data_IF_881457857671
#
_entry.id   IF_881457857671
#
_cell.length_a   1.000
_cell.length_b   1.000
_cell.length_c   1.000
_cell.angle_alpha   90.00
_cell.angle_beta   90.00
_cell.angle_gamma   90.00
#
_symmetry.space_group_name_H-M   'P 1'
#
loop_
_entity.id
_entity.type
_entity.pdbx_description
1 polymer ?
#
# COMPACT_ATOMS: atom_id res chain seq x y z
N UNK A 1 -1.53 12.77 8.57
CA UNK A 1 -2.95 12.54 7.96
C UNK A 1 -2.88 10.95 7.43
N UNK A 2 -3.04 10.10 8.01
CA UNK A 2 -3.12 8.81 7.58
C UNK A 2 -4.54 8.41 6.72
N UNK A 3 -5.07 9.49 5.78
CA UNK A 3 -6.02 9.31 5.00
C UNK A 3 -7.48 8.18 5.85
N UNK A 4 -7.53 7.86 6.90
CA UNK A 4 -8.73 7.53 7.36
C UNK A 4 -9.26 8.27 7.79
N UNK A 5 -10.52 7.92 7.85
CA UNK A 5 -12.04 8.82 8.19
C UNK A 5 -11.61 9.16 9.99
N UNK A 6 -11.61 7.98 10.89
CA UNK A 6 -10.71 8.14 12.46
C UNK A 6 -10.07 9.41 12.51
N UNK A 7 -8.77 9.26 11.93
CA UNK A 7 -7.93 10.52 11.91
C UNK A 7 -8.31 11.94 11.73
N UNK A 8 -9.06 12.08 10.62
CA UNK A 8 -9.88 13.24 10.95
C UNK A 8 -10.66 13.91 12.02
N UNK A 9 -11.29 13.05 12.76
CA UNK A 9 -11.93 13.57 13.95
C UNK A 9 -11.54 13.52 15.25
N UNK A 10 -10.58 12.19 15.31
CA UNK A 10 -9.58 12.15 16.29
C UNK A 10 -8.35 12.87 16.82
N UNK A 11 -7.27 13.11 15.55
CA UNK A 11 -6.32 13.71 15.42
C UNK A 11 -5.61 14.64 15.38
N UNK A 12 -4.84 15.48 16.28
CA UNK A 12 -4.52 16.64 15.82
C UNK A 12 -3.01 16.38 14.80
N UNK A 13 -3.12 16.99 14.14
CA UNK A 13 -1.62 17.00 12.98
C UNK A 13 -1.05 17.96 12.25
N UNK A 14 0.23 17.52 12.15
CA UNK A 14 1.12 18.68 12.21
C UNK A 14 1.79 17.99 10.54
N UNK A 15 1.72 19.26 9.74
CA UNK A 15 2.21 19.42 8.24
C UNK A 15 3.17 20.56 8.35
N UNK A 16 4.81 19.79 8.02
CA UNK A 16 5.62 20.24 7.50
C UNK A 16 5.80 20.61 5.72
N UNK A 17 6.00 21.69 5.51
CA UNK A 17 6.73 22.32 4.32
C UNK A 17 8.31 22.67 4.73
N UNK A 18 9.26 21.90 4.02
CA UNK A 18 10.38 22.06 4.15
C UNK A 18 11.02 22.37 2.30
N UNK A 19 11.69 23.88 2.69
CA UNK A 19 11.76 24.71 1.13
C UNK A 19 13.63 24.45 1.05
N UNK A 20 14.07 22.90 0.75
CA UNK A 20 15.18 23.12 1.48
C UNK A 20 15.37 21.89 -0.23
N UNK A 21 16.27 22.01 -1.53
CA UNK A 21 16.43 21.13 -2.32
C UNK A 21 17.48 19.96 -2.45
N UNK A 22 18.77 20.33 -1.17
CA UNK A 22 19.20 19.29 -0.94
C UNK A 22 18.53 17.96 0.13
N UNK A 23 17.90 18.27 1.19
CA UNK A 23 16.83 17.68 1.97
C UNK A 23 16.11 16.63 1.41
N UNK A 24 15.40 17.56 -0.05
CA UNK A 24 14.33 16.63 -1.16
C UNK A 24 14.66 15.88 -1.80
N UNK A 25 15.94 15.73 -2.28
CA UNK A 25 16.95 15.01 -2.81
C UNK A 25 17.04 13.67 -1.83
N UNK A 26 17.85 13.45 -0.53
CA UNK A 26 17.88 12.58 -0.10
C UNK A 26 16.83 11.92 0.12
N UNK A 27 15.52 12.98 0.38
CA UNK A 27 14.04 11.79 1.01
C UNK A 27 13.80 11.37 -0.42
N UNK A 28 13.91 11.77 -1.67
CA UNK A 28 13.51 10.96 -2.58
C UNK A 28 14.73 9.78 -3.38
N UNK A 29 15.66 10.13 -3.09
CA UNK A 29 16.78 9.12 -3.07
C UNK A 29 16.27 7.57 -1.98
N UNK A 30 15.95 7.97 -0.64
CA UNK A 30 15.46 6.70 0.29
C UNK A 30 14.06 6.43 -0.50
N UNK A 31 13.24 7.19 -1.08
CA UNK A 31 12.03 6.40 -1.50
C UNK A 31 12.04 5.47 -2.88
N UNK A 32 12.90 6.45 -3.38
CA UNK A 32 13.12 5.25 -4.75
C UNK A 32 13.93 3.94 -4.99
N UNK A 33 14.61 3.53 -3.47
CA UNK A 33 14.98 2.59 -2.52
C UNK A 33 13.36 2.38 -2.33
N UNK A 34 12.88 2.43 -1.58
CA UNK A 34 11.64 1.47 -0.89
C UNK A 34 10.84 1.72 -1.87
N UNK A 35 10.78 2.00 -2.98
CA UNK A 35 9.75 1.98 -4.38
C UNK A 35 10.11 0.72 -5.04
N UNK A 36 11.58 0.29 -5.16
CA UNK A 36 11.85 -0.70 -5.76
C UNK A 36 11.59 -1.64 -5.83
N UNK A 37 11.16 -2.85 -6.92
CA UNK A 37 9.95 -3.81 -7.35
C UNK A 37 10.11 -4.55 -6.26
N UNK A 38 11.61 -4.50 -5.76
CA UNK A 38 12.23 -6.01 -4.71
C UNK A 38 11.37 -5.68 -3.37
N UNK A 39 11.59 -4.38 -3.02
CA UNK A 39 10.77 -3.42 -1.64
C UNK A 39 9.54 -3.35 -1.43
N UNK A 40 9.01 -3.38 -3.07
CA UNK A 40 7.57 -2.99 -2.84
C UNK A 40 6.62 -3.38 -4.14
N UNK A 41 5.58 -3.80 -3.92
CA UNK A 41 4.26 -4.01 -5.01
C UNK A 41 3.62 -2.89 -5.22
N UNK A 42 4.02 -2.81 -6.38
CA UNK A 42 2.70 -1.56 -7.34
C UNK A 42 1.65 -2.37 -7.87
N UNK A 43 0.49 -0.90 -7.38
CA UNK A 43 -0.80 -1.75 -7.71
C UNK A 43 -1.32 -1.11 -8.98
N UNK A 44 -2.15 -1.48 -10.20
CA UNK A 44 -2.69 -1.47 -10.76
C UNK A 44 -4.09 -2.06 -11.27
N UNK A 45 -4.73 -1.33 -12.07
CA UNK A 45 -6.25 -2.21 -12.39
C UNK A 45 -5.69 -2.39 -14.11
N UNK A 46 -6.35 -3.76 -14.61
CA UNK A 46 -6.12 -4.22 -15.73
C UNK A 46 -7.28 -3.62 -16.34
N UNK A 47 -7.57 -4.22 -17.80
CA UNK A 47 -8.79 -3.41 -18.83
C UNK A 47 -10.15 -3.85 -18.26
N UNK A 48 -10.20 -4.95 -17.41
CA UNK A 48 -11.76 -5.21 -16.51
C UNK A 48 -12.02 -4.79 -15.27
N UNK A 49 -10.66 -3.71 -14.95
CA UNK A 49 -10.92 -3.39 -13.82
C UNK A 49 -10.55 -4.06 -12.29
N UNK A 50 -9.62 -4.90 -13.11
CA UNK A 50 -9.37 -6.53 -11.49
C UNK A 50 -7.99 -5.51 -11.33
N UNK A 51 -7.62 -5.95 -9.78
CA UNK A 51 -6.52 -5.34 -8.81
C UNK A 51 -5.09 -6.26 -9.42
N UNK A 52 -4.18 -5.77 -10.38
CA UNK A 52 -2.85 -6.13 -10.15
C UNK A 52 -1.79 -5.68 -9.69
N UNK A 53 -1.19 -6.57 -8.77
CA UNK A 53 0.07 -6.18 -7.79
C UNK A 53 1.49 -6.61 -8.60
N UNK A 54 2.35 -5.69 -9.02
CA UNK A 54 3.41 -5.61 -9.75
C UNK A 54 4.73 -5.51 -8.71
N UNK A 55 5.38 -6.65 -9.22
CA UNK A 55 6.71 -6.65 -8.17
C UNK A 55 7.75 -7.66 -8.82
N UNK A 56 8.75 -7.69 -7.60
CA UNK A 56 9.77 -8.46 -7.74
C UNK A 56 9.72 -10.20 -6.66
N UNK A 57 10.21 -11.21 -6.79
CA UNK A 57 9.79 -12.62 -6.05
C UNK A 57 11.15 -13.59 -7.07
N UNK A 58 11.87 -13.93 -6.31
CA UNK A 58 13.05 -14.85 -6.49
C UNK A 58 13.82 -14.13 -7.59
N UNK A 59 14.20 -12.40 -7.85
CA UNK A 59 14.96 -11.75 -8.56
C UNK A 59 13.99 -12.03 -9.92
N UNK A 60 12.61 -12.07 -10.36
CA UNK A 60 12.03 -11.74 -11.38
C UNK A 60 10.89 -11.11 -11.11
N UNK A 61 10.69 -10.13 -12.27
CA UNK A 61 9.70 -9.01 -12.55
C UNK A 61 8.35 -10.22 -12.64
N UNK A 62 7.26 -10.18 -11.52
CA UNK A 62 6.17 -10.91 -11.46
C UNK A 62 5.19 -9.86 -11.43
N UNK A 63 3.73 -10.17 -12.01
CA UNK A 63 2.49 -9.85 -11.92
C UNK A 63 1.28 -11.00 -11.32
N UNK A 64 0.78 -10.36 -9.98
CA UNK A 64 -0.02 -11.40 -9.21
C UNK A 64 -1.33 -10.67 -9.11
N UNK A 65 -2.69 -11.55 -9.36
CA UNK A 65 -3.69 -10.65 -9.68
C UNK A 65 -4.49 -11.40 -7.85
N UNK A 66 -3.23 -11.80 -7.40
CA UNK A 66 -3.89 -11.98 -5.97
C UNK A 66 -2.90 -11.38 -5.11
N UNK A 67 -3.23 -10.76 -3.51
CA UNK A 67 -2.49 -10.46 -2.33
C UNK A 67 -0.86 -11.07 -2.45
N UNK A 68 -0.47 -10.58 -2.46
CA UNK A 68 1.58 -11.51 -2.67
C UNK A 68 1.44 -11.69 -0.86
N UNK A 69 1.99 -13.38 -0.50
CA UNK A 69 2.84 -13.53 0.55
C UNK A 69 1.25 -14.37 1.10
N UNK A 70 -0.22 -13.84 0.44
CA UNK A 70 -1.09 -14.67 1.44
C UNK A 70 -1.29 -15.49 1.04
N UNK A 71 -1.43 -16.83 1.93
CA UNK A 71 -2.30 -18.04 1.59
C UNK A 71 -3.57 -18.06 1.14
N UNK A 72 -4.35 -19.35 0.61
CA UNK A 72 -5.40 -19.66 0.52
C UNK A 72 -6.14 -19.44 1.65
N UNK A 73 -5.59 -19.85 2.81
CA UNK A 73 -6.75 -19.86 4.25
C UNK A 73 -6.76 -18.30 4.55
N UNK A 74 -5.51 -17.65 4.31
CA UNK A 74 -5.73 -16.00 4.92
C UNK A 74 -6.84 -15.38 3.75
N UNK A 75 -6.86 -15.85 2.81
CA UNK A 75 -8.01 -14.88 1.74
C UNK A 75 -9.46 -15.72 2.48
N UNK A 76 -9.26 -17.25 2.49
CA UNK A 76 -10.97 -17.40 3.28
C UNK A 76 -11.31 -16.89 4.39
N UNK A 77 -10.42 -16.64 5.28
CA UNK A 77 -10.74 -15.93 6.57
C UNK A 77 -11.30 -14.68 6.43
N UNK A 78 -10.33 -13.74 5.29
CA UNK A 78 -10.68 -12.28 4.88
C UNK A 78 -12.11 -12.43 4.72
N UNK A 79 -12.38 -13.43 3.14
CA UNK A 79 -13.80 -13.53 3.02
C UNK A 79 -15.26 -13.59 4.10
N UNK A 80 -14.54 -14.67 4.85
CA UNK A 80 -15.49 -14.48 6.17
C UNK A 80 -15.78 -13.37 6.81
N UNK A 81 -14.71 -12.85 7.08
CA UNK A 81 -14.30 -11.49 8.17
C UNK A 81 -15.26 -10.06 7.28
N UNK A 82 -15.08 -9.97 5.62
CA UNK A 82 -15.80 -9.09 5.24
C UNK A 82 -17.80 -9.27 5.38
N UNK A 83 -18.16 -10.41 5.86
CA UNK A 83 -19.37 -10.42 5.97
C UNK A 83 -20.15 -9.74 7.63
N UNK A 84 -18.68 -9.61 8.01
CA UNK A 84 -19.22 -8.61 9.55
C UNK A 84 -18.94 -7.64 9.47
N UNK A 85 -20.03 -6.49 9.97
CA UNK A 85 -19.79 -5.19 9.88
C UNK A 85 -18.96 -4.42 11.01
N UNK A 86 -17.85 -4.98 10.78
CA UNK A 86 -16.67 -4.15 11.12
C UNK A 86 -16.19 -2.82 10.76
N UNK A 87 -16.97 -2.68 9.38
CA UNK A 87 -16.49 -1.10 8.76
C UNK A 87 -16.69 0.40 9.57
N UNK A 88 -17.51 -0.30 10.81
CA UNK A 88 -18.02 1.53 12.12
C UNK A 88 -17.21 1.55 12.40
N UNK A 89 -15.44 0.39 12.62
CA UNK A 89 -14.93 0.82 13.76
C UNK A 89 -13.27 1.82 12.78
N UNK A 90 -13.37 1.48 11.28
CA UNK A 90 -11.91 1.67 10.69
C UNK A 90 -11.80 3.31 10.12
#
# INVERSE_FOLDING_TARGET
YNMDPRSRVWNSEIALIVRNPDFARQVLQEMERDFAPEAAWRLSLDDTGALVWTGESEDELVQLTKDPGSSWWDRFLWGMLRLLPLENEL
#
